data_IF_520235555203
#
_entry.id   IF_520235555203
#
_cell.length_a   1.000
_cell.length_b   1.000
_cell.length_c   1.000
_cell.angle_alpha   90.00
_cell.angle_beta   90.00
_cell.angle_gamma   90.00
#
_symmetry.space_group_name_H-M   'P 1'
#
loop_
_entity.id
_entity.type
_entity.pdbx_description
1 polymer ?
#
# COMPACT_ATOMS: atom_id res chain seq x y z
N UNK A 1 -2.39 -0.73 -16.47
CA UNK A 1 -2.21 0.07 -15.54
C UNK A 1 -2.61 1.38 -16.00
N UNK A 2 -3.43 1.80 -14.60
CA UNK A 2 -4.49 2.99 -14.82
C UNK A 2 -3.40 4.38 -15.18
N UNK A 3 -4.02 5.28 -16.34
CA UNK A 3 -3.07 6.10 -16.44
C UNK A 3 -3.10 7.22 -15.57
N UNK A 4 -3.77 7.18 -14.30
CA UNK A 4 -3.68 8.51 -13.39
C UNK A 4 -3.15 7.83 -12.33
N UNK A 5 -2.57 6.78 -12.25
CA UNK A 5 -1.88 6.24 -10.46
C UNK A 5 0.07 6.63 -10.60
N UNK A 6 0.11 6.63 -9.50
CA UNK A 6 1.22 7.91 -8.95
C UNK A 6 1.94 6.62 -9.34
N UNK A 7 3.17 6.27 -10.61
CA UNK A 7 4.23 5.73 -10.78
C UNK A 7 5.29 4.77 -9.74
N UNK A 8 5.21 5.62 -8.15
CA UNK A 8 6.40 5.23 -7.18
C UNK A 8 5.47 4.61 -6.52
N UNK A 9 4.02 4.44 -6.70
CA UNK A 9 3.41 3.46 -5.74
C UNK A 9 3.63 1.75 -5.99
N UNK A 10 4.29 1.05 -4.89
CA UNK A 10 4.54 -0.21 -5.08
C UNK A 10 3.75 -0.94 -4.18
N UNK A 11 3.39 -2.35 -4.69
CA UNK A 11 2.78 -3.69 -3.94
C UNK A 11 1.26 -3.04 -3.28
N UNK A 12 0.31 -4.05 -2.82
CA UNK A 12 -0.44 -4.32 -2.31
C UNK A 12 -0.70 -2.82 -1.34
N UNK A 13 -2.13 -1.96 -1.39
CA UNK A 13 -2.32 -1.20 -0.76
C UNK A 13 -2.97 -1.49 0.53
N UNK A 14 -3.90 -0.92 1.33
CA UNK A 14 -4.77 -1.21 2.41
C UNK A 14 -5.00 -3.15 2.87
N UNK A 15 -4.27 -3.50 2.78
CA UNK A 15 -4.18 -4.68 3.48
C UNK A 15 -5.20 -4.80 4.67
N UNK A 16 -5.91 -6.08 4.08
CA UNK A 16 -6.77 -6.36 5.25
C UNK A 16 -7.01 -7.76 5.46
N UNK A 17 -7.30 -8.12 6.87
CA UNK A 17 -7.09 -9.93 6.83
C UNK A 17 -8.77 -10.31 7.30
N UNK A 18 -9.35 -10.80 6.20
CA UNK A 18 -10.41 -11.85 6.59
C UNK A 18 -10.46 -13.19 6.72
N UNK A 19 -11.03 -12.80 8.45
CA UNK A 19 -11.70 -14.79 8.36
C UNK A 19 -12.47 -15.29 7.84
N UNK A 20 -12.18 -16.51 7.45
CA UNK A 20 -13.13 -16.99 6.63
C UNK A 20 -13.65 -18.68 6.43
N UNK A 21 -14.31 -18.78 6.39
CA UNK A 21 -14.86 -20.57 6.43
C UNK A 21 -14.62 -21.83 5.18
N UNK A 22 -13.74 -22.28 4.97
CA UNK A 22 -14.35 -23.10 4.10
C UNK A 22 -15.38 -23.82 4.53
N UNK A 23 -16.62 -24.30 3.89
CA UNK A 23 -18.09 -25.01 4.21
C UNK A 23 -18.44 -26.27 3.30
N UNK A 24 -18.42 -27.36 3.83
CA UNK A 24 -19.37 -28.58 2.67
C UNK A 24 -20.34 -28.71 3.39
N UNK A 25 -21.83 -28.49 1.91
CA UNK A 25 -23.04 -28.89 2.46
C UNK A 25 -23.45 -29.63 0.96
N UNK A 26 -24.48 -30.25 1.42
CA UNK A 26 -24.92 -31.36 0.43
C UNK A 26 -23.87 -32.23 0.08
N UNK A 27 -24.34 -33.80 -0.17
CA UNK A 27 -23.37 -34.38 -1.35
C UNK A 27 -23.12 -33.76 -2.44
N UNK A 28 -22.36 -33.34 -2.86
CA UNK A 28 -21.88 -33.32 -4.29
C UNK A 28 -21.98 -31.46 -4.99
N UNK A 29 -22.42 -30.96 -3.73
CA UNK A 29 -21.72 -29.34 -3.82
C UNK A 29 -20.39 -28.79 -4.04
N UNK A 30 -20.16 -27.95 -4.37
CA UNK A 30 -18.81 -27.34 -4.11
C UNK A 30 -18.71 -26.62 -2.54
N UNK A 31 -17.23 -26.75 -2.49
CA UNK A 31 -17.38 -25.71 -1.04
C UNK A 31 -17.50 -24.45 -0.85
N UNK A 32 -18.02 -23.54 -0.38
CA UNK A 32 -18.30 -22.26 -0.06
C UNK A 32 -17.41 -22.27 1.09
N UNK A 33 -17.13 -20.13 0.57
CA UNK A 33 -16.41 -19.49 1.62
C UNK A 33 -17.35 -18.47 2.00
N UNK A 34 -17.58 -18.44 3.71
CA UNK A 34 -18.33 -17.41 4.25
C UNK A 34 -17.70 -16.93 5.32
N UNK A 35 -17.60 -15.74 5.94
CA UNK A 35 -16.85 -15.07 7.40
C UNK A 35 -18.28 -15.56 8.37
N UNK A 36 -17.19 -15.77 9.40
CA UNK A 36 -17.93 -16.30 10.81
C UNK A 36 -18.86 -14.68 11.15
N UNK A 37 -20.06 -14.97 11.44
CA UNK A 37 -20.99 -13.94 11.75
C UNK A 37 -20.47 -13.27 13.34
N UNK A 38 -20.63 -11.62 12.91
CA UNK A 38 -19.97 -11.23 14.09
C UNK A 38 -20.06 -11.63 15.63
N UNK A 39 -21.12 -11.99 16.07
CA UNK A 39 -21.33 -12.66 17.55
C UNK A 39 -20.99 -13.76 17.96
N UNK A 40 -20.02 -14.78 16.95
CA UNK A 40 -19.37 -15.70 17.10
C UNK A 40 -17.56 -15.22 16.57
N UNK A 41 -17.16 -13.60 16.21
CA UNK A 41 -15.74 -13.57 16.34
C UNK A 41 -14.74 -13.74 17.58
N UNK A 42 -15.89 -13.87 18.93
CA UNK A 42 -14.24 -14.86 19.79
C UNK A 42 -14.21 -16.28 19.82
N UNK A 43 -15.19 -16.60 19.09
CA UNK A 43 -14.63 -18.39 18.85
C UNK A 43 -13.22 -18.64 18.60
N UNK A 44 -12.59 -19.60 19.14
CA UNK A 44 -11.33 -19.61 18.55
C UNK A 44 -11.33 -20.72 17.56
N UNK A 45 -10.40 -20.79 16.34
CA UNK A 45 -10.28 -21.67 15.06
C UNK A 45 -10.73 -23.33 15.76
N UNK A 46 -10.35 -23.95 16.92
CA UNK A 46 -10.21 -25.15 17.26
C UNK A 46 -11.73 -25.44 17.82
N UNK A 47 -12.65 -24.05 18.07
CA UNK A 47 -14.35 -24.33 18.21
C UNK A 47 -14.94 -24.29 16.96
N UNK A 48 -14.34 -23.90 16.13
CA UNK A 48 -14.98 -23.60 14.63
C UNK A 48 -14.46 -24.71 13.34
N UNK A 49 -13.10 -25.29 13.10
CA UNK A 49 -13.01 -25.93 12.33
C UNK A 49 -13.45 -27.80 12.82
N UNK A 50 -14.35 -27.69 12.04
CA UNK A 50 -14.98 -29.33 11.89
C UNK A 50 -16.11 -29.41 12.53
N UNK A 51 -16.55 -28.32 12.69
CA UNK A 51 -17.52 -27.94 13.46
C UNK A 51 -18.89 -27.94 12.40
N UNK A 52 -20.37 -28.72 13.16
CA UNK A 52 -21.13 -27.94 12.28
C UNK A 52 -21.57 -26.68 12.10
N UNK A 53 -22.57 -26.06 11.14
CA UNK A 53 -22.86 -24.79 10.97
C UNK A 53 -23.70 -24.35 10.37
N UNK A 54 -24.64 -23.06 10.68
CA UNK A 54 -26.17 -22.96 9.54
C UNK A 54 -25.29 -22.28 8.81
N UNK A 55 -25.64 -21.49 7.58
CA UNK A 55 -24.95 -19.89 6.95
C UNK A 55 -26.31 -20.00 5.97
N UNK A 56 -26.16 -18.55 5.35
CA UNK A 56 -26.69 -17.67 4.14
C UNK A 56 -26.07 -17.75 3.37
N UNK A 57 -26.32 -16.58 2.32
CA UNK A 57 -24.95 -16.20 1.00
C UNK A 57 -24.11 -14.79 1.90
N UNK A 58 -24.71 -14.63 3.13
CA UNK A 58 -23.39 -13.98 3.88
C UNK A 58 -22.85 -14.25 4.58
N UNK A 59 -22.81 -14.60 5.59
CA UNK A 59 -22.29 -15.32 6.54
C UNK A 59 -22.72 -16.80 7.21
N UNK A 60 -21.81 -17.48 8.01
CA UNK A 60 -22.33 -18.55 8.78
C UNK A 60 -21.96 -18.72 10.27
N UNK A 61 -22.97 -19.63 10.95
CA UNK A 61 -23.10 -19.42 12.46
C UNK A 61 -22.56 -20.81 13.15
N UNK A 62 -21.80 -21.03 13.75
CA UNK A 62 -21.63 -22.15 14.58
C UNK A 62 -22.36 -22.91 15.02
N UNK A 63 -23.12 -23.91 14.89
CA UNK A 63 -24.20 -24.72 16.17
C UNK A 63 -23.62 -25.00 17.35
N UNK A 64 -22.19 -25.89 17.27
CA UNK A 64 -22.18 -26.84 18.31
C UNK A 64 -21.56 -26.14 19.62
N UNK A 65 -22.23 -26.13 20.59
CA UNK A 65 -21.72 -25.63 21.79
C UNK A 65 -22.20 -24.20 21.98
N UNK A 66 -22.55 -23.21 21.08
CA UNK A 66 -23.40 -22.26 21.07
C UNK A 66 -24.86 -21.83 21.03
N UNK A 67 -25.44 -20.76 21.79
CA UNK A 67 -26.64 -20.53 21.66
C UNK A 67 -26.54 -19.38 20.99
N UNK A 68 -27.60 -19.60 19.59
CA UNK A 68 -27.87 -18.78 18.85
C UNK A 68 -28.98 -18.39 19.01
N UNK A 69 -29.23 -17.11 18.79
CA UNK A 69 -30.59 -16.06 18.62
C UNK A 69 -31.42 -16.72 17.38
N UNK A 70 -32.59 -17.37 18.51
CA UNK A 70 -34.11 -17.86 17.10
C UNK A 70 -34.17 -16.95 15.93
N UNK A 71 -33.98 -15.44 16.06
CA UNK A 71 -33.58 -14.67 14.67
C UNK A 71 -32.94 -14.67 13.67
N UNK A 72 -31.55 -15.08 14.02
CA UNK A 72 -30.41 -15.49 13.10
C UNK A 72 -30.36 -16.58 13.15
N UNK A 73 -30.45 -17.52 13.34
CA UNK A 73 -31.07 -18.86 12.98
C UNK A 73 -31.96 -19.21 11.81
N UNK A 74 -33.13 -18.30 12.27
CA UNK A 74 -33.53 -18.30 11.15
C UNK A 74 -33.61 -17.52 9.65
N UNK A 75 -32.15 -16.81 9.65
CA UNK A 75 -31.96 -16.34 8.16
C UNK A 75 -31.16 -17.05 7.70
N UNK A 76 -30.50 -18.02 7.86
CA UNK A 76 -29.74 -19.26 7.36
C UNK A 76 -30.30 -20.31 7.52
N UNK A 77 -30.30 -20.84 5.88
CA UNK A 77 -31.33 -21.74 5.16
C UNK A 77 -30.86 -22.88 4.99
N UNK A 78 -29.50 -23.00 5.41
CA UNK A 78 -28.40 -24.25 4.61
C UNK A 78 -27.50 -24.36 5.99
N UNK A 79 -27.37 -25.87 6.54
CA UNK A 79 -26.72 -26.92 7.14
C UNK A 79 -25.02 -27.42 6.27
N UNK A 80 -24.59 -27.11 6.87
CA UNK A 80 -22.94 -27.52 6.57
C UNK A 80 -22.26 -27.72 7.81
N UNK A 81 -20.67 -28.18 7.28
CA UNK A 81 -19.62 -28.40 7.95
C UNK A 81 -18.47 -27.89 7.52
N UNK A 82 -17.74 -26.64 8.79
CA UNK A 82 -16.55 -26.46 8.24
C UNK A 82 -15.51 -27.01 8.30
N UNK A 83 -14.57 -26.76 7.07
CA UNK A 83 -13.72 -28.12 6.88
C UNK A 83 -12.44 -27.28 7.42
N UNK A 84 -12.18 -25.98 7.68
CA UNK A 84 -11.05 -25.45 7.33
C UNK A 84 -11.68 -24.17 7.91
N UNK A 85 -10.08 -23.16 8.59
CA UNK A 85 -10.97 -21.87 8.84
C UNK A 85 -9.38 -20.99 7.93
N UNK A 86 -9.45 -20.02 7.06
CA UNK A 86 -8.80 -19.42 6.87
C UNK A 86 -8.59 -18.16 6.88
N UNK A 87 -7.24 -17.06 6.85
CA UNK A 87 -7.17 -15.79 7.17
C UNK A 87 -6.78 -15.03 5.67
N UNK A 88 -7.39 -14.89 4.90
CA UNK A 88 -7.63 -14.92 4.05
C UNK A 88 -6.99 -13.09 3.86
N UNK A 89 -5.92 -12.92 3.07
CA UNK A 89 -5.53 -11.69 2.78
C UNK A 89 -5.18 -11.10 2.25
N UNK A 90 -6.35 -9.56 1.73
CA UNK A 90 -6.44 -9.05 0.52
C UNK A 90 -6.41 -7.64 0.16
N UNK A 91 -6.05 -6.71 -0.59
CA UNK A 91 -5.30 -5.80 -0.32
C UNK A 91 -6.35 -4.82 -2.38
N UNK A 92 -5.48 -3.84 -2.26
CA UNK A 92 -6.11 -3.02 -3.15
C UNK A 92 -4.27 -3.05 -3.97
N UNK A 93 -4.53 -3.04 -5.30
CA UNK A 93 -3.84 -2.71 -6.43
C UNK A 93 -3.92 -2.11 -7.61
N UNK A 94 -3.49 -0.62 -7.42
CA UNK A 94 -3.83 0.65 -8.23
C UNK A 94 -5.35 0.61 -8.14
N UNK A 95 -6.19 0.80 -7.27
CA UNK A 95 -7.71 0.79 -7.61
C UNK A 95 -8.50 -0.40 -7.38
N UNK A 96 -7.82 -1.40 -7.64
CA UNK A 96 -8.88 -2.80 -7.90
C UNK A 96 -8.71 -3.66 -6.55
N UNK A 97 -9.18 -3.92 -5.85
CA UNK A 97 -9.65 -5.06 -4.92
C UNK A 97 -9.09 -6.11 -5.38
N UNK A 98 -7.92 -6.95 -4.51
CA UNK A 98 -7.21 -8.04 -4.99
C UNK A 98 -7.35 -8.94 -3.43
N UNK A 99 -7.33 -10.35 -4.09
CA UNK A 99 -6.18 -11.39 -3.31
C UNK A 99 -5.34 -11.48 -3.23
N UNK A 100 -4.77 -11.20 -1.80
CA UNK A 100 -3.13 -11.56 -1.76
C UNK A 100 -2.98 -13.23 -1.73
N UNK A 101 -3.38 -13.99 -0.54
CA UNK A 101 -3.43 -15.19 -0.23
C UNK A 101 -4.10 -15.50 0.73
N UNK A 102 -4.08 -16.66 0.98
CA UNK A 102 -4.65 -17.72 2.54
C UNK A 102 -3.78 -17.99 3.38
N UNK A 103 -3.99 -17.75 4.33
CA UNK A 103 -2.86 -18.46 5.72
C UNK A 103 -3.82 -19.13 6.45
N UNK A 104 -3.25 -20.00 7.10
CA UNK A 104 -4.22 -20.52 8.10
C UNK A 104 -4.08 -20.35 9.47
N UNK A 105 -3.71 -19.32 9.72
CA UNK A 105 -3.19 -18.90 11.59
C UNK A 105 -3.37 -17.07 11.05
N UNK A 106 -4.22 -16.57 12.01
CA UNK A 106 -4.09 -15.29 12.53
C UNK A 106 -2.52 -14.28 12.44
N UNK A 107 -1.87 -15.32 13.04
CA UNK A 107 -0.58 -14.42 13.82
C UNK A 107 0.46 -15.07 11.61
N UNK A 108 0.16 -15.71 11.31
CA UNK A 108 0.86 -16.29 9.71
C UNK A 108 0.19 -14.87 9.32
N UNK A 109 -1.16 -14.83 8.87
CA UNK A 109 -1.75 -14.05 8.04
C UNK A 109 -0.94 -11.90 8.74
N UNK A 110 -0.97 -12.09 9.54
CA UNK A 110 -0.49 -10.71 10.34
C UNK A 110 0.84 -10.69 10.15
N UNK A 111 1.64 -11.78 9.89
CA UNK A 111 2.82 -11.37 9.35
C UNK A 111 3.27 -11.74 7.95
N UNK A 112 2.69 -11.94 7.09
CA UNK A 112 2.12 -11.68 5.66
C UNK A 112 1.95 -10.01 5.19
N UNK A 113 0.52 -9.84 5.95
CA UNK A 113 0.35 -8.28 6.30
C UNK A 113 2.06 -7.92 6.63
N UNK A 114 2.47 -7.63 7.31
CA UNK A 114 3.46 -6.89 8.26
C UNK A 114 5.03 -7.06 7.35
N UNK A 115 5.01 -7.93 6.62
CA UNK A 115 6.17 -8.05 5.40
C UNK A 115 5.59 -6.95 4.18
N UNK A 116 4.30 -7.33 3.61
CA UNK A 116 3.69 -6.50 2.83
C UNK A 116 3.66 -5.15 2.53
N UNK A 117 3.74 -4.60 4.31
CA UNK A 117 2.98 -3.08 4.59
C UNK A 117 4.65 -2.22 4.19
N UNK A 118 5.77 -2.79 4.17
CA UNK A 118 6.57 -2.26 3.70
C UNK A 118 7.81 -1.11 5.33
N UNK A 119 7.00 -1.00 6.54
CA UNK A 119 6.92 -0.35 7.50
C UNK A 119 8.59 -0.67 7.73
N UNK A 120 8.91 -1.53 8.13
CA UNK A 120 10.29 -1.37 8.38
C UNK A 120 11.37 -1.74 7.80
N UNK A 121 11.43 -0.85 6.60
CA UNK A 121 12.84 -0.19 6.21
C UNK A 121 13.38 -1.75 5.25
N UNK A 122 13.00 -3.14 5.59
CA UNK A 122 13.69 -4.31 4.93
C UNK A 122 13.15 -4.09 3.56
N UNK A 123 12.39 -3.17 2.75
CA UNK A 123 12.54 -2.87 1.48
C UNK A 123 12.92 -1.52 0.85
N UNK A 124 13.60 -1.68 0.05
CA UNK A 124 14.42 -0.22 -0.66
C UNK A 124 13.83 0.86 -0.88
N UNK A 125 13.29 2.22 -0.15
CA UNK A 125 12.45 3.20 -0.29
C UNK A 125 13.50 3.97 -1.27
N UNK A 126 14.11 3.37 -1.63
CA UNK A 126 14.97 3.76 -3.27
C UNK A 126 14.39 3.76 -4.42
N UNK A 127 14.15 4.81 -5.62
CA UNK A 127 14.63 4.27 -6.65
C UNK A 127 15.39 5.42 -7.41
N UNK A 128 16.14 4.68 -9.20
CA UNK A 128 16.76 5.34 -9.78
C UNK A 128 16.26 5.47 -11.13
N UNK A 129 15.80 6.16 -11.54
CA UNK A 129 15.00 6.67 -12.53
C UNK A 129 15.45 7.47 -13.64
N UNK A 130 15.01 7.33 -15.15
CA UNK A 130 15.88 8.09 -15.91
C UNK A 130 15.83 9.87 -15.89
N UNK A 131 16.94 10.42 -16.09
CA UNK A 131 16.84 12.35 -15.91
C UNK A 131 16.24 12.77 -16.90
N UNK A 132 15.53 11.87 -17.57
CA UNK A 132 14.57 12.86 -19.09
C UNK A 132 13.29 12.77 -18.44
N UNK A 133 12.92 12.15 -17.02
CA UNK A 133 11.61 13.07 -16.10
C UNK A 133 11.90 14.20 -15.77
N UNK A 134 12.78 15.26 -15.89
CA UNK A 134 13.54 16.64 -15.86
C UNK A 134 13.91 17.72 -16.81
N UNK A 135 13.63 18.21 -17.47
CA UNK A 135 13.44 19.60 -17.92
C UNK A 135 14.78 19.67 -17.52
N UNK A 136 15.57 20.29 -18.90
CA UNK A 136 17.40 20.93 -18.76
C UNK A 136 17.07 21.57 -17.32
N UNK A 137 16.41 22.91 -17.24
CA UNK A 137 16.24 23.85 -16.33
C UNK A 137 16.42 23.51 -14.70
N UNK A 138 15.25 21.91 -14.84
CA UNK A 138 15.08 21.48 -13.69
C UNK A 138 16.47 20.96 -13.14
N UNK A 139 17.12 19.79 -13.91
CA UNK A 139 18.21 19.14 -13.83
C UNK A 139 19.52 19.89 -13.66
N UNK A 140 19.64 21.38 -13.54
CA UNK A 140 20.51 22.57 -13.56
C UNK A 140 20.19 23.08 -12.67
N UNK A 141 19.02 23.05 -11.83
CA UNK A 141 18.62 23.75 -10.37
C UNK A 141 18.50 22.53 -9.54
N UNK A 142 18.71 21.32 -9.69
CA UNK A 142 18.82 20.73 -8.31
C UNK A 142 20.62 20.31 -8.26
N UNK A 143 21.43 19.96 -9.59
CA UNK A 143 22.60 20.12 -9.56
C UNK A 143 23.27 21.38 -8.64
N UNK A 144 22.57 22.57 -9.16
CA UNK A 144 22.85 23.31 -8.06
C UNK A 144 23.07 23.49 -6.86
N UNK A 145 21.25 22.87 -6.24
CA UNK A 145 21.36 22.85 -5.10
C UNK A 145 22.22 21.07 -4.29
N UNK A 146 22.68 20.56 -5.69
CA UNK A 146 23.54 18.93 -4.88
C UNK A 146 24.82 20.03 -4.29
N UNK A 147 25.36 21.18 -4.71
CA UNK A 147 26.97 22.15 -4.86
C UNK A 147 26.64 22.65 -3.65
N UNK A 148 25.68 23.22 -3.03
CA UNK A 148 25.13 23.97 -2.33
C UNK A 148 24.80 23.00 -0.30
N UNK A 149 24.42 24.32 0.50
CA UNK A 149 23.27 23.74 1.73
C UNK A 149 22.47 24.28 1.29
N UNK A 150 21.55 22.95 1.35
CA UNK A 150 20.05 23.17 0.34
C UNK A 150 19.61 23.90 1.92
N UNK A 151 18.86 24.86 0.96
CA UNK A 151 17.81 25.68 2.27
C UNK A 151 16.89 25.39 2.69
N UNK A 152 16.84 26.08 4.47
CA UNK A 152 15.28 25.46 4.92
C UNK A 152 14.34 24.71 4.27
N UNK A 153 13.23 24.04 4.74
CA UNK A 153 11.95 24.15 4.07
C UNK A 153 11.91 23.59 2.87
N UNK A 154 12.83 22.57 2.08
CA UNK A 154 12.69 21.88 1.18
C UNK A 154 12.11 20.75 1.13
N UNK A 155 12.02 20.06 2.53
CA UNK A 155 12.29 18.77 3.06
C UNK A 155 12.56 17.84 2.25
N UNK A 156 13.68 18.13 0.92
CA UNK A 156 14.69 17.03 0.61
C UNK A 156 16.26 17.60 0.94
N UNK A 157 17.36 16.82 0.46
CA UNK A 157 18.76 17.41 0.36
C UNK A 157 19.00 16.91 -1.29
N UNK A 158 19.83 17.75 -1.78
CA UNK A 158 20.71 16.94 -2.54
C UNK A 158 21.66 16.73 -2.61
N UNK A 159 22.24 15.65 -3.75
CA UNK A 159 23.34 14.78 -3.53
C UNK A 159 23.94 14.64 -4.40
N UNK A 160 25.47 14.78 -5.19
CA UNK A 160 26.17 14.27 -6.12
C UNK A 160 26.61 12.76 -5.87
N UNK A 161 26.77 11.96 -7.21
CA UNK A 161 27.13 10.93 -6.77
C UNK A 161 28.87 10.79 -7.39
N UNK A 162 29.85 10.47 -6.39
CA UNK A 162 31.61 10.67 -7.07
C UNK A 162 31.12 9.90 -8.24
N UNK A 163 32.15 10.72 -9.23
CA UNK A 163 32.32 9.62 -10.52
C UNK A 163 31.07 9.07 -11.49
N UNK A 164 29.68 9.74 -10.84
CA UNK A 164 28.81 9.54 -12.03
C UNK A 164 28.09 10.83 -12.10
N UNK A 165 27.06 11.21 -13.66
CA UNK A 165 26.41 12.55 -13.72
C UNK A 165 25.23 12.24 -12.56
N UNK A 166 24.86 11.29 -12.17
CA UNK A 166 23.40 10.96 -11.43
C UNK A 166 23.97 12.01 -10.54
N UNK A 167 22.34 12.49 -10.29
CA UNK A 167 21.73 13.09 -8.88
C UNK A 167 21.21 12.46 -8.21
N UNK A 168 21.33 12.22 -6.95
CA UNK A 168 20.39 12.36 -5.71
C UNK A 168 19.45 12.90 -5.15
N UNK A 169 18.64 12.68 -4.41
CA UNK A 169 17.91 13.50 -3.47
C UNK A 169 17.68 12.83 -2.37
N UNK A 170 17.84 12.99 -1.12
CA UNK A 170 16.92 12.10 0.42
C UNK A 170 15.93 13.27 0.51
N UNK A 171 15.06 11.86 0.21
CA UNK A 171 13.29 12.74 1.09
C UNK A 171 13.33 12.99 2.24
N UNK A 172 12.42 13.95 2.73
CA UNK A 172 12.34 14.06 4.55
C UNK A 172 10.91 14.63 4.57
N UNK A 173 10.52 13.66 5.94
CA UNK A 173 9.39 13.90 6.23
C UNK A 173 8.05 12.95 5.14
N UNK A 174 8.29 12.15 4.73
CA UNK A 174 7.51 11.47 4.22
C UNK A 174 6.76 10.19 4.25
N UNK A 175 5.33 9.65 4.24
CA UNK A 175 5.71 10.40 3.19
C UNK A 175 4.52 11.41 2.94
N UNK A 176 4.50 12.79 1.84
CA UNK A 176 3.99 14.54 2.01
C UNK A 176 2.59 14.13 1.93
N UNK A 177 1.65 13.27 2.49
CA UNK A 177 0.31 13.64 2.78
C UNK A 177 -0.09 14.39 3.67
N UNK A 178 -1.32 15.07 3.18
CA UNK A 178 -1.49 16.22 4.71
C UNK A 178 -1.63 15.73 6.20
N UNK A 179 -2.15 14.47 6.23
CA UNK A 179 -1.72 14.05 7.81
C UNK A 179 -0.86 13.57 8.20
N UNK A 180 0.41 13.37 7.05
CA UNK A 180 1.67 12.96 8.12
C UNK A 180 2.65 14.31 8.15
N UNK A 181 2.38 15.37 7.02
CA UNK A 181 3.23 17.16 6.71
C UNK A 181 2.63 17.84 8.17
N UNK A 182 1.41 17.62 8.66
CA UNK A 182 0.63 18.32 9.56
C UNK A 182 1.35 18.02 10.97
N UNK A 183 1.58 16.98 10.82
CA UNK A 183 1.76 16.19 12.20
C UNK A 183 3.64 16.39 12.59
N UNK A 184 4.29 16.17 11.40
CA UNK A 184 5.68 16.87 11.27
C UNK A 184 6.24 17.82 10.87
N UNK A 185 5.71 19.11 9.96
CA UNK A 185 6.01 20.32 10.11
C UNK A 185 5.02 21.13 10.21
N UNK A 186 3.74 20.73 10.45
CA UNK A 186 2.47 22.08 10.57
C UNK A 186 1.88 22.37 9.57
N UNK A 187 2.21 21.68 8.38
CA UNK A 187 1.28 22.29 7.01
C UNK A 187 0.98 21.31 6.48
N UNK A 188 0.29 21.80 5.33
CA UNK A 188 -0.29 20.96 4.29
C UNK A 188 0.28 20.42 3.19
N UNK A 189 0.20 19.21 2.22
CA UNK A 189 0.99 18.77 1.01
C UNK A 189 1.06 20.04 0.38
N UNK A 190 -0.36 20.43 -0.28
CA UNK A 190 -0.09 21.57 -1.33
C UNK A 190 0.43 22.98 -0.59
N UNK A 191 0.44 23.59 0.55
CA UNK A 191 1.19 24.35 1.39
C UNK A 191 3.13 24.42 0.52
N UNK A 192 3.42 23.25 1.46
CA UNK A 192 4.78 22.45 1.21
C UNK A 192 5.13 22.57 -0.75
N UNK A 193 4.13 22.16 -1.56
CA UNK A 193 3.95 22.12 -3.06
C UNK A 193 4.13 23.79 -3.58
N UNK A 194 3.46 24.83 -3.28
CA UNK A 194 3.63 26.54 -3.39
C UNK A 194 4.65 26.71 -2.72
N UNK A 195 5.62 26.26 -1.48
CA UNK A 195 6.37 26.25 -0.95
C UNK A 195 7.91 26.39 -1.76
N UNK A 196 7.91 25.40 -2.84
CA UNK A 196 8.96 25.06 -3.59
C UNK A 196 8.96 25.98 -5.02
N UNK A 197 7.16 26.02 -5.47
CA UNK A 197 7.20 26.83 -6.14
C UNK A 197 7.72 28.76 -6.02
N UNK A 198 7.31 28.68 -4.87
CA UNK A 198 7.95 29.91 -4.25
C UNK A 198 9.74 30.42 -4.13
N UNK A 199 10.24 29.17 -4.15
CA UNK A 199 11.75 29.03 -4.18
C UNK A 199 11.90 28.72 -5.46
N UNK A 200 11.39 28.82 -6.44
CA UNK A 200 11.96 28.98 -7.97
C UNK A 200 12.16 27.43 -8.44
N UNK A 201 11.47 26.56 -8.23
CA UNK A 201 12.04 25.15 -8.47
C UNK A 201 10.67 24.84 -9.44
N UNK A 202 11.46 24.73 -10.47
CA UNK A 202 10.73 23.94 -11.45
C UNK A 202 9.68 23.00 -11.40
N UNK A 203 8.60 22.71 -12.27
CA UNK A 203 7.35 22.54 -12.07
C UNK A 203 7.83 20.68 -12.37
N UNK A 204 8.41 20.48 -13.51
CA UNK A 204 8.81 19.11 -13.47
C UNK A 204 9.72 18.71 -12.55
N UNK A 205 10.61 19.07 -11.30
CA UNK A 205 10.98 18.74 -10.55
C UNK A 205 9.90 18.71 -9.14
N UNK A 206 9.30 19.52 -8.94
CA UNK A 206 8.42 19.77 -8.03
C UNK A 206 7.69 18.31 -7.84
N UNK A 207 6.49 17.99 -9.65
CA UNK A 207 5.53 17.27 -9.54
C UNK A 207 6.37 15.95 -8.97
N UNK A 208 7.42 15.58 -9.80
CA UNK A 208 8.30 14.07 -9.51
C UNK A 208 8.66 13.76 -8.04
N UNK A 209 9.02 15.17 -7.74
CA UNK A 209 9.36 15.20 -5.94
C UNK A 209 8.16 14.47 -5.41
N UNK A 210 7.30 15.29 -5.40
CA UNK A 210 5.87 15.35 -4.88
C UNK A 210 5.10 13.63 -5.01
N UNK A 211 5.27 13.31 -6.23
CA UNK A 211 4.63 11.60 -6.79
C UNK A 211 5.71 10.77 -5.93
N UNK A 212 7.07 10.98 -5.60
CA UNK A 212 7.71 10.29 -4.98
C UNK A 212 7.64 10.50 -3.61
N UNK A 213 7.55 11.46 -3.05
CA UNK A 213 7.66 11.56 -1.45
C UNK A 213 6.03 10.81 -1.03
N UNK A 214 4.70 11.72 -2.02
CA UNK A 214 3.41 10.63 -1.78
C UNK A 214 3.60 8.98 -1.75
N UNK A 215 4.47 8.32 -2.14
CA UNK A 215 4.27 7.03 -2.49
C UNK A 215 5.52 6.49 -1.55
N UNK A 216 5.78 7.59 -0.28
CA UNK A 216 6.79 7.34 0.57
C UNK A 216 8.34 6.99 0.16
N UNK A 217 8.89 7.34 -0.80
CA UNK A 217 10.24 7.33 -1.24
C UNK A 217 11.16 7.92 -0.58
N UNK A 218 12.11 7.61 0.11
CA UNK A 218 13.04 8.48 0.58
C UNK A 218 14.88 8.64 0.06
N UNK A 219 14.78 7.90 -1.18
CA UNK A 219 15.74 8.62 -1.57
C UNK A 219 15.31 8.04 -3.16
N UNK A 220 15.64 9.59 -4.02
CA UNK A 220 15.60 9.08 -5.42
C UNK A 220 16.86 9.45 -6.05
N UNK A 221 17.23 9.04 -7.07
CA UNK A 221 18.30 9.15 -7.99
C UNK A 221 17.77 9.35 -9.52
N UNK A 222 18.13 10.17 -10.13
CA UNK A 222 18.03 10.92 -11.77
C UNK A 222 19.89 10.13 -12.34
N UNK A 223 19.28 9.32 -13.03
CA UNK A 223 20.83 9.50 -13.63
C UNK A 223 20.02 8.97 -15.40
N UNK A 224 20.61 9.43 -16.04
CA UNK A 224 20.72 9.52 -17.77
C UNK A 224 20.57 7.98 -18.02
N UNK A 225 21.53 7.16 -17.81
CA UNK A 225 21.71 5.86 -17.96
C UNK A 225 20.71 4.78 -17.21
N UNK A 226 19.65 5.21 -16.52
CA UNK A 226 18.39 4.60 -15.70
C UNK A 226 17.50 4.44 -16.31
N UNK A 227 16.79 3.29 -16.48
CA UNK A 227 15.21 3.18 -17.12
C UNK A 227 14.14 4.35 -17.11
N UNK A 228 13.50 4.59 -18.22
CA UNK A 228 12.35 5.98 -17.96
C UNK A 228 11.17 4.98 -17.16
N UNK A 229 10.90 5.76 -16.22
CA UNK A 229 10.02 5.09 -15.38
C UNK A 229 8.39 5.67 -16.28
N UNK A 230 7.51 4.55 -16.05
CA UNK A 230 6.12 4.92 -16.81
C UNK A 230 5.11 5.31 -16.23
N UNK A 231 4.94 6.54 -16.50
CA UNK A 231 3.34 7.21 -15.91
C UNK A 231 4.27 8.23 -16.15
N UNK A 232 5.78 8.72 -15.86
CA UNK A 232 6.23 9.90 -15.73
C UNK A 232 6.10 10.70 -17.01
N UNK A 233 6.02 12.15 -17.30
CA UNK A 233 6.28 12.80 -18.80
C UNK A 233 7.77 12.34 -18.66
N UNK A 234 8.01 12.58 -19.97
CA UNK A 234 9.73 12.79 -20.70
C UNK A 234 9.83 14.33 -21.63
N UNK A 235 10.83 14.91 -20.95
CA UNK A 235 11.26 16.04 -21.46
C UNK A 235 12.67 15.61 -22.36
N UNK A 236 12.64 16.05 -23.80
CA UNK A 236 13.42 16.11 -24.68
C UNK A 236 14.52 17.00 -24.25
N UNK A 237 16.06 16.68 -24.32
CA UNK A 237 17.16 17.77 -24.26
C UNK A 237 17.19 18.13 -26.19
N UNK A 238 16.47 19.51 -25.94
CA UNK A 238 16.61 20.10 -27.27
C UNK A 238 18.25 20.66 -27.35
#
# INVERSE_FOLDING_TARGET
MSPDSNPFLRGYQNLRIDRSLCITYEDDCPPVWHPLHPSQAHLPDDQIALFPCVFNNDFALITEGQDIPEDLEAQCQTEGVVRTVVYAVSGDDFGQPVHVGDTYSEEAAREVVWRLSFETGFYSRCWEISSAHLTPEAGRFLAGLADIATPSGFLFVAFRIPYSPAIGVKLIATPWTDANLQLVEGITAEELRQEHRAKGMPESLVEVLHLAALANVRMLIFDADAPVLDGLPLYEDE
#
